data_IF_606462012433
#
_entry.id   IF_606462012433
#
_cell.length_a   1.000
_cell.length_b   1.000
_cell.length_c   1.000
_cell.angle_alpha   90.00
_cell.angle_beta   90.00
_cell.angle_gamma   90.00
#
_symmetry.space_group_name_H-M   'P 1'
#
loop_
_entity.id
_entity.type
_entity.pdbx_description
1 polymer ?
#
# COMPACT_ATOMS: atom_id res chain seq x y z
N UNK A 1 3.50 23.26 -5.25
CA UNK A 1 3.47 22.72 -3.87
C UNK A 1 4.62 22.54 -3.09
N UNK A 2 5.45 22.72 -2.06
CA UNK A 2 6.53 22.14 -0.99
C UNK A 2 6.91 20.92 -1.33
N UNK A 3 8.01 20.38 -1.41
CA UNK A 3 8.44 18.32 -1.31
C UNK A 3 8.04 18.22 0.44
N UNK A 4 7.79 19.12 1.18
CA UNK A 4 7.75 18.53 2.46
C UNK A 4 6.04 18.52 2.87
N UNK A 5 5.11 19.42 2.01
CA UNK A 5 3.84 19.31 2.41
C UNK A 5 3.70 17.89 1.75
N UNK A 6 4.22 17.31 0.23
CA UNK A 6 3.91 16.65 -0.37
C UNK A 6 3.78 15.33 0.65
N UNK A 7 5.21 15.15 1.32
CA UNK A 7 5.40 14.15 2.26
C UNK A 7 4.41 14.11 3.51
N UNK A 8 4.06 14.95 4.00
CA UNK A 8 2.91 14.96 4.82
C UNK A 8 1.44 14.59 4.52
N UNK A 9 1.30 14.79 2.70
CA UNK A 9 0.00 14.45 2.28
C UNK A 9 0.23 13.22 1.61
N UNK A 10 1.12 12.34 1.63
CA UNK A 10 1.55 10.85 1.46
C UNK A 10 1.34 10.05 2.70
N UNK A 11 1.79 10.86 3.35
CA UNK A 11 1.68 9.70 5.31
C UNK A 11 0.84 9.89 5.74
N UNK A 12 -0.20 11.35 5.73
CA UNK A 12 -1.31 11.32 6.08
C UNK A 12 -2.71 10.57 5.32
N UNK A 13 -2.23 10.23 4.12
CA UNK A 13 -3.17 9.42 3.27
C UNK A 13 -3.10 7.96 3.64
N UNK A 14 -1.53 7.35 4.03
CA UNK A 14 -1.84 6.04 4.53
C UNK A 14 -1.86 6.07 5.70
N UNK A 15 -1.83 6.85 6.55
CA UNK A 15 -2.34 6.85 7.87
C UNK A 15 -3.68 7.06 8.42
N UNK A 16 -4.74 7.71 7.45
CA UNK A 16 -5.91 7.71 7.38
C UNK A 16 -6.49 6.20 6.61
N UNK A 17 -5.66 5.32 5.86
CA UNK A 17 -6.04 4.17 5.25
C UNK A 17 -5.86 3.60 6.26
N UNK A 18 -5.55 3.31 7.50
CA UNK A 18 -4.72 2.72 8.49
C UNK A 18 -6.07 2.46 9.33
N UNK A 19 -6.96 3.67 9.54
CA UNK A 19 -8.12 3.52 10.34
C UNK A 19 -9.63 3.48 9.32
N UNK A 20 -9.31 3.17 8.36
CA UNK A 20 -10.39 3.53 7.63
C UNK A 20 -10.93 1.87 7.13
N UNK A 21 -11.88 1.67 6.33
CA UNK A 21 -12.06 0.32 6.21
C UNK A 21 -11.49 -0.14 4.83
N UNK A 22 -10.51 -0.87 4.63
CA UNK A 22 -9.62 -1.29 3.28
C UNK A 22 -10.21 -2.04 2.77
N UNK A 23 -11.18 -2.99 3.56
CA UNK A 23 -11.39 -4.21 2.66
C UNK A 23 -13.19 -4.18 3.71
N UNK A 24 -14.60 -3.90 2.40
CA UNK A 24 -15.59 -4.17 2.95
C UNK A 24 -15.76 -5.95 3.00
N UNK A 25 -16.82 -6.14 3.59
CA UNK A 25 -17.41 -7.44 3.60
C UNK A 25 -18.06 -7.51 5.36
N UNK A 26 -18.28 -8.82 5.96
CA UNK A 26 -18.62 -9.14 7.27
C UNK A 26 -18.22 -8.56 7.91
N UNK A 27 -18.12 -7.58 8.25
CA UNK A 27 -17.55 -6.76 9.68
C UNK A 27 -17.10 -5.60 9.26
N UNK A 28 -16.51 -5.28 7.66
CA UNK A 28 -15.62 -4.68 7.36
C UNK A 28 -13.94 -4.38 7.76
N UNK A 29 -13.11 -4.18 7.06
CA UNK A 29 -11.68 -5.19 7.37
C UNK A 29 -10.72 -3.34 7.80
N UNK A 30 -10.72 -2.48 8.75
CA UNK A 30 -9.90 -1.39 8.83
C UNK A 30 -8.77 -1.79 8.27
N UNK A 31 -7.77 -0.92 7.45
CA UNK A 31 -6.25 -1.07 7.40
C UNK A 31 -5.44 -1.64 7.83
N UNK A 32 -5.46 -1.55 9.39
CA UNK A 32 -4.56 -1.76 10.41
C UNK A 32 -4.68 -3.16 10.66
N UNK A 33 -6.10 -3.30 10.38
CA UNK A 33 -6.26 -5.32 10.51
C UNK A 33 -5.80 -6.16 9.15
N UNK A 34 -6.16 -5.17 7.77
CA UNK A 34 -6.13 -5.43 6.56
C UNK A 34 -4.18 -6.11 6.57
N UNK A 35 -3.30 -4.42 7.43
CA UNK A 35 -1.84 -5.36 7.60
C UNK A 35 -1.98 -6.51 8.28
N UNK A 36 -2.07 -7.03 9.35
CA UNK A 36 -2.46 -8.20 10.31
C UNK A 36 -2.48 -9.31 8.96
N UNK A 37 -3.35 -9.29 8.56
CA UNK A 37 -4.28 -10.27 8.08
C UNK A 37 -3.84 -10.47 6.34
N UNK A 38 -2.90 -9.58 5.53
CA UNK A 38 -2.85 -9.76 4.68
C UNK A 38 -1.28 -9.85 4.81
N UNK A 39 -0.57 -9.90 5.84
CA UNK A 39 0.62 -11.20 6.17
C UNK A 39 0.61 -12.26 6.49
N UNK A 40 -0.78 -12.78 7.61
CA UNK A 40 -1.14 -13.61 7.78
C UNK A 40 -1.39 -14.98 6.45
N UNK A 41 -1.82 -14.20 5.46
CA UNK A 41 -2.30 -14.64 4.03
C UNK A 41 -1.46 -15.78 3.52
N UNK A 42 -0.14 -15.46 3.75
CA UNK A 42 0.82 -16.72 2.81
C UNK A 42 0.96 -17.71 3.54
N UNK A 43 0.12 -18.24 4.83
CA UNK A 43 0.05 -19.36 5.63
C UNK A 43 -1.04 -20.23 5.08
N UNK A 44 -2.18 -18.97 4.07
CA UNK A 44 -3.40 -19.74 3.43
C UNK A 44 -3.26 -19.76 2.20
N UNK A 45 -2.13 -19.66 2.13
CA UNK A 45 -1.81 -19.54 0.29
C UNK A 45 -2.59 -18.01 -0.57
N UNK A 46 -2.81 -17.74 -0.15
CA UNK A 46 -3.54 -16.33 -0.79
C UNK A 46 -2.19 -14.85 -1.06
N UNK A 47 -1.67 -15.49 -2.21
CA UNK A 47 -0.52 -14.67 -2.69
C UNK A 47 -0.91 -13.23 -2.78
N UNK A 48 -1.84 -13.22 -3.22
CA UNK A 48 -2.51 -11.80 -3.48
C UNK A 48 -2.41 -10.94 -2.58
N UNK A 49 -3.35 -11.26 -1.78
CA UNK A 49 -3.20 -10.48 -0.03
C UNK A 49 -1.47 -10.69 0.46
N UNK A 50 -0.83 -11.47 0.09
CA UNK A 50 0.43 -11.25 1.28
C UNK A 50 1.11 -10.55 0.15
N UNK A 51 1.24 -10.83 -1.16
CA UNK A 51 2.01 -9.85 -2.13
C UNK A 51 1.57 -8.37 -2.17
N UNK A 52 0.44 -7.54 -1.62
CA UNK A 52 -0.25 -6.27 -1.45
C UNK A 52 0.13 -5.97 0.02
N UNK A 53 0.38 -7.27 0.61
CA UNK A 53 1.26 -6.60 1.91
C UNK A 53 2.45 -6.18 1.76
N UNK A 54 3.16 -6.93 1.32
CA UNK A 54 4.25 -7.14 0.99
C UNK A 54 4.59 -5.36 0.36
N UNK A 55 3.74 -4.80 -0.12
CA UNK A 55 3.97 -3.21 -0.91
C UNK A 55 4.18 -2.17 0.36
N UNK A 56 3.90 -2.39 1.09
CA UNK A 56 4.57 -1.48 2.36
C UNK A 56 5.96 -1.30 2.49
N UNK A 57 6.31 -2.25 2.47
CA UNK A 57 7.91 -2.63 2.51
C UNK A 57 8.96 -1.45 1.59
N UNK A 58 8.76 -1.81 0.67
CA UNK A 58 9.36 -0.72 -0.43
C UNK A 58 8.73 0.80 -0.76
N UNK A 59 7.60 1.13 -0.09
CA UNK A 59 6.95 2.39 0.09
C UNK A 59 8.02 2.88 1.45
N UNK A 60 7.88 2.27 2.87
CA UNK A 60 8.26 2.14 3.60
C UNK A 60 10.09 2.64 3.66
N UNK A 61 10.48 1.85 2.84
CA UNK A 61 11.91 1.69 2.48
C UNK A 61 12.40 3.60 1.47
N UNK A 62 11.29 3.41 0.41
CA UNK A 62 11.47 4.40 -0.37
C UNK A 62 11.36 5.94 0.43
N UNK A 63 10.44 6.00 0.91
CA UNK A 63 9.87 7.50 1.82
C UNK A 63 10.47 7.59 2.76
N UNK A 64 11.37 6.94 3.73
CA UNK A 64 12.23 7.07 5.13
C UNK A 64 13.86 7.48 4.78
N UNK A 65 14.32 6.28 3.85
CA UNK A 65 15.28 5.98 3.90
C UNK A 65 16.48 7.18 2.79
N UNK A 66 17.59 7.43 2.99
CA UNK A 66 17.89 8.61 2.31
C UNK A 66 18.28 7.59 1.14
N UNK A 67 17.96 7.25 0.07
CA UNK A 67 18.62 6.42 -0.92
C UNK A 67 18.88 7.53 -2.24
N UNK A 68 19.53 6.96 -3.02
CA UNK A 68 19.69 7.73 -4.65
C UNK A 68 18.40 7.34 -5.49
N UNK A 69 17.92 8.63 -6.15
CA UNK A 69 16.69 8.61 -6.59
C UNK A 69 16.23 7.70 -7.12
N UNK A 70 17.35 7.03 -8.02
CA UNK A 70 16.69 5.82 -9.07
C UNK A 70 16.36 4.38 -8.28
N UNK A 71 16.74 4.61 -7.33
CA UNK A 71 16.55 3.23 -5.88
C UNK A 71 15.08 3.85 -5.72
N UNK A 72 14.54 4.85 -4.89
CA UNK A 72 13.19 5.51 -4.32
C UNK A 72 12.51 5.06 -5.82
N UNK A 73 12.69 5.69 -6.79
CA UNK A 73 12.18 5.45 -8.08
C UNK A 73 11.52 4.45 -7.94
N UNK A 74 12.58 3.22 -8.32
CA UNK A 74 12.23 1.48 -8.49
C UNK A 74 11.34 1.19 -7.45
N UNK A 75 11.81 1.35 -6.47
CA UNK A 75 10.90 0.81 -4.91
C UNK A 75 9.56 1.70 -5.05
N UNK A 76 9.00 2.40 -5.19
CA UNK A 76 7.84 3.52 -5.21
C UNK A 76 7.41 2.52 -6.30
N UNK A 77 7.87 2.13 -7.59
CA UNK A 77 7.00 1.38 -8.68
C UNK A 77 6.79 0.32 -8.21
N UNK A 78 7.59 -0.84 -7.80
CA UNK A 78 7.43 -1.87 -7.35
C UNK A 78 6.70 -1.84 -6.02
N UNK A 79 6.04 -0.81 -5.20
CA UNK A 79 5.21 -0.88 -4.02
C UNK A 79 4.06 -0.81 -4.90
N UNK A 80 3.56 0.24 -6.16
CA UNK A 80 2.33 0.44 -6.37
C UNK A 80 2.27 -1.11 -7.32
N UNK A 81 2.71 -1.42 -8.23
CA UNK A 81 2.88 -2.85 -8.68
C UNK A 81 2.57 -3.80 -7.85
N UNK A 82 2.91 -4.01 -6.60
CA UNK A 82 2.27 -4.95 -5.59
C UNK A 82 1.03 -4.29 -5.27
N UNK A 83 0.86 -3.17 -4.74
CA UNK A 83 -0.41 -2.69 -3.99
C UNK A 83 -1.38 -2.79 -5.15
N UNK A 84 -1.37 -3.06 -6.35
CA UNK A 84 -2.55 -3.19 -6.94
C UNK A 84 -3.27 -4.34 -6.85
N UNK A 85 -2.33 -5.39 -6.41
CA UNK A 85 -2.31 -7.02 -6.36
C UNK A 85 -3.85 -6.91 -5.56
N UNK A 86 -4.23 -6.57 -4.40
CA UNK A 86 -5.02 -5.95 -3.61
C UNK A 86 -6.62 -6.02 -4.35
N UNK A 87 -6.66 -5.45 -5.30
CA UNK A 87 -7.82 -5.73 -6.32
C UNK A 87 -8.22 -6.79 -6.52
N UNK A 88 -6.96 -7.91 -7.00
CA UNK A 88 -7.57 -8.90 -6.84
C UNK A 88 -7.65 -10.34 -5.64
N UNK A 89 -7.60 -9.37 -4.45
CA UNK A 89 -8.12 -10.09 -2.79
C UNK A 89 -9.46 -10.58 -3.43
N UNK A 90 -10.20 -11.31 -2.99
CA UNK A 90 -11.50 -12.02 -2.68
C UNK A 90 -11.79 -11.98 -1.95
N UNK A 91 -11.19 -12.80 -0.59
CA UNK A 91 -11.32 -13.04 0.37
C UNK A 91 -9.82 -13.31 1.28
N UNK A 92 -10.33 -12.92 2.94
CA UNK A 92 -9.40 -12.62 3.78
C UNK A 92 -9.82 -13.38 5.21
N UNK A 93 -8.57 -14.61 5.81
CA UNK A 93 -9.02 -14.79 6.91
C UNK A 93 -9.06 -13.85 8.17
N UNK A 94 -10.17 -13.86 8.17
CA UNK A 94 -11.03 -13.02 9.43
C UNK A 94 -11.14 -14.12 11.07
N UNK A 95 -11.20 -15.49 11.03
CA UNK A 95 -11.37 -16.17 12.26
C UNK A 95 -10.23 -17.24 12.27
N UNK A 96 -10.27 -17.48 13.44
CA UNK A 96 -8.71 -18.17 14.16
C UNK A 96 -9.40 -19.42 13.41
N UNK A 97 -8.56 -19.74 12.01
CA UNK A 97 -9.48 -20.97 11.76
C UNK A 97 -8.87 -21.34 10.00
N UNK A 98 -8.97 -22.23 9.53
CA UNK A 98 -9.38 -21.95 7.98
C UNK A 98 -9.94 -21.31 7.06
N UNK A 99 -10.92 -20.68 7.89
CA UNK A 99 -12.08 -19.79 7.21
C UNK A 99 -11.52 -18.53 6.66
N UNK A 100 -12.51 -18.39 5.53
CA UNK A 100 -12.16 -17.22 4.96
C UNK A 100 -13.27 -16.35 4.65
N UNK A 101 -13.09 -14.86 4.72
CA UNK A 101 -14.40 -14.17 4.46
C UNK A 101 -14.59 -13.70 3.29
N UNK A 102 -15.52 -13.07 2.24
CA UNK A 102 -15.06 -12.74 1.30
C UNK A 102 -15.33 -11.25 1.52
N UNK A 103 -14.44 -10.26 0.75
CA UNK A 103 -14.26 -8.98 1.02
C UNK A 103 -14.74 -8.75 -0.38
N UNK A 104 -14.48 -7.01 -0.79
CA UNK A 104 -14.73 -5.88 -1.79
C UNK A 104 -13.68 -5.35 -1.41
N UNK A 105 -13.22 -4.27 -2.08
CA UNK A 105 -12.44 -2.58 -2.10
C UNK A 105 -13.19 -2.18 -1.49
N UNK A 106 -12.61 -1.34 -0.46
CA UNK A 106 -13.43 -0.40 0.76
C UNK A 106 -12.56 0.81 0.74
N UNK A 107 -12.80 2.37 0.71
CA UNK A 107 -12.35 3.86 0.69
C UNK A 107 -11.20 3.67 1.29
N UNK A 108 -10.41 2.84 2.34
CA UNK A 108 -9.35 2.85 3.26
C UNK A 108 -8.30 2.08 1.90
N UNK A 109 -8.50 1.17 1.05
CA UNK A 109 -7.90 1.09 -0.04
C UNK A 109 -7.51 2.08 -1.16
N UNK A 110 -8.45 3.15 -1.15
CA UNK A 110 -7.92 4.34 -2.19
C UNK A 110 -7.22 4.64 -1.83
N UNK A 111 -7.37 5.08 -0.46
CA UNK A 111 -6.19 6.26 0.59
C UNK A 111 -4.92 5.58 0.63
N UNK A 112 -4.92 4.04 0.63
CA UNK A 112 -3.88 3.38 0.61
C UNK A 112 -3.04 3.42 -0.68
N UNK A 113 -3.70 3.31 -1.85
CA UNK A 113 -3.20 3.26 -2.82
C UNK A 113 -2.93 4.25 -3.28
N UNK A 114 -3.58 5.21 -3.24
CA UNK A 114 -2.90 6.82 -3.13
C UNK A 114 -1.86 7.55 -2.88
N UNK A 115 -1.39 6.94 -1.53
CA UNK A 115 -0.59 7.35 -0.86
C UNK A 115 0.54 6.81 -1.74
N UNK A 116 0.36 5.08 -1.94
CA UNK A 116 1.45 4.68 -2.86
C UNK A 116 1.98 5.21 -4.34
N UNK A 117 0.42 5.42 -4.91
CA UNK A 117 1.01 6.44 -5.72
C UNK A 117 1.71 7.65 -6.47
N UNK A 118 1.25 8.59 -5.14
CA UNK A 118 1.82 9.97 -4.98
C UNK A 118 3.26 9.91 -4.54
N UNK A 119 3.61 8.91 -4.02
CA UNK A 119 5.00 8.39 -3.65
C UNK A 119 5.99 8.39 -5.02
N UNK A 120 5.55 7.60 -5.78
CA UNK A 120 6.21 7.25 -7.15
C UNK A 120 5.55 8.33 -8.14
N UNK A 121 4.71 9.34 -8.19
CA UNK A 121 4.70 10.34 -8.99
C UNK A 121 5.48 11.31 -8.28
N UNK A 122 5.64 11.41 -7.00
CA UNK A 122 6.70 12.29 -6.39
C UNK A 122 8.38 12.56 -7.18
N UNK A 123 8.38 11.00 -6.70
CA UNK A 123 9.95 10.00 -7.57
C UNK A 123 9.97 10.60 -8.76
N UNK A 124 8.84 10.30 -9.42
CA UNK A 124 9.19 10.20 -10.84
C UNK A 124 8.98 11.58 -11.63
N UNK A 125 8.88 12.84 -11.15
CA UNK A 125 8.98 14.22 -11.22
C UNK A 125 10.92 14.72 -10.82
N UNK A 126 10.62 14.49 -9.51
CA UNK A 126 12.02 14.65 -9.43
C UNK A 126 13.19 13.99 -9.82
N UNK A 127 12.96 12.56 -10.41
CA UNK A 127 13.99 12.57 -11.92
C UNK A 127 13.74 12.90 -13.08
N UNK A 128 12.66 13.34 -13.37
CA UNK A 128 12.48 13.60 -14.54
C UNK A 128 13.01 15.43 -14.78
N UNK A 129 13.18 15.85 -13.49
CA UNK A 129 13.77 17.44 -13.02
C UNK A 129 15.25 17.02 -13.39
N UNK A 130 15.90 16.20 -12.94
CA UNK A 130 16.95 16.08 -12.95
C UNK A 130 18.01 15.66 -13.97
N UNK A 131 17.12 14.68 -15.18
CA UNK A 131 17.76 14.72 -16.26
C UNK A 131 17.10 15.35 -17.31
N UNK A 132 16.18 16.60 -17.30
CA UNK A 132 16.21 17.51 -18.25
C UNK A 132 17.02 18.62 -17.92
N UNK A 133 18.36 18.52 -17.09
CA UNK A 133 19.27 19.66 -16.68
C UNK A 133 20.75 19.01 -17.64
#
# INVERSE_FOLDING_TARGET
MNNKTLNYIIIGLYLISLFTESFSGSGGVYGIFALIFGGLSIFIGNLFAFGAWIANIPFFIAFFRKLKLNTKLTLSGIAVLLGILAVFVTDLPMHMGSSTSPVKIGIGFYFWIGSLTLLFGKNLMEYIKLNKK
#
